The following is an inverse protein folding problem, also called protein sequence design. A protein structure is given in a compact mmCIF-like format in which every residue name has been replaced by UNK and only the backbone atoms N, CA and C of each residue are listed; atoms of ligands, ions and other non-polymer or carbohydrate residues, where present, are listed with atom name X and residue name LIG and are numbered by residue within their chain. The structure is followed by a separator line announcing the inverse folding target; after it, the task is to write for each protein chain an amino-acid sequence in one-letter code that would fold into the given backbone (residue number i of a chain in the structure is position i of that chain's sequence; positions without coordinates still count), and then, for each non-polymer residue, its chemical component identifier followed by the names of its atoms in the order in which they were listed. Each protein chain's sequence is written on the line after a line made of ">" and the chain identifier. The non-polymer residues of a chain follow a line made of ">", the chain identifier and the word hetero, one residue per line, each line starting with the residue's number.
data_IF_561205716415
#
_entry.id   IF_561205716415
#
_cell.length_a   1.000
_cell.length_b   1.000
_cell.length_c   1.000
_cell.angle_alpha   90.00
_cell.angle_beta   90.00
_cell.angle_gamma   90.00
#
_symmetry.space_group_name_H-M   'P 1'
#
loop_
_entity.id
_entity.type
_entity.pdbx_description
1 polymer ?
#
# COMPACT_ATOMS: atom_id res chain seq x y z
N UNK A 1 12.03 -20.06 7.71
CA UNK A 1 11.34 -19.95 8.76
C UNK A 1 10.69 -21.25 9.26
N UNK A 2 11.48 -21.19 9.96
CA UNK A 2 10.98 -22.63 11.07
C UNK A 2 10.45 -21.87 12.85
N UNK A 3 9.29 -21.79 12.65
CA UNK A 3 8.55 -21.52 14.04
C UNK A 3 7.78 -21.96 14.68
N UNK A 4 7.51 -22.45 16.02
CA UNK A 4 6.84 -23.20 16.58
C UNK A 4 5.22 -22.82 17.07
N UNK A 5 5.27 -21.36 17.26
CA UNK A 5 4.21 -20.55 17.32
C UNK A 5 4.32 -18.81 16.22
N UNK A 6 2.73 -18.18 16.78
CA UNK A 6 3.46 -16.72 15.38
C UNK A 6 4.53 -15.93 16.01
N UNK A 7 4.48 -15.83 17.37
CA UNK A 7 5.63 -14.79 18.28
C UNK A 7 6.67 -14.78 17.53
N UNK A 8 7.12 -16.41 17.72
CA UNK A 8 8.42 -16.49 16.43
C UNK A 8 8.76 -15.88 15.21
N UNK A 9 7.51 -15.65 15.03
CA UNK A 9 8.10 -15.06 13.43
C UNK A 9 8.33 -13.33 13.72
N UNK A 10 7.99 -12.88 14.01
CA UNK A 10 8.14 -11.16 15.10
C UNK A 10 7.48 -10.64 13.62
N UNK A 11 6.25 -11.30 13.23
CA UNK A 11 5.78 -10.24 11.30
C UNK A 11 5.81 -8.95 12.08
N UNK A 12 4.81 -8.70 13.17
CA UNK A 12 4.73 -7.33 13.49
C UNK A 12 6.11 -6.45 13.34
N UNK A 13 7.29 -6.22 13.77
CA UNK A 13 8.24 -5.91 13.62
C UNK A 13 8.55 -5.71 12.22
N UNK A 14 8.65 -7.01 11.95
CA UNK A 14 8.84 -7.29 10.18
C UNK A 14 8.17 -6.19 9.21
N UNK A 15 7.02 -5.96 9.16
CA UNK A 15 6.11 -5.42 8.49
C UNK A 15 6.63 -4.00 9.15
N UNK A 16 6.34 -3.65 10.64
CA UNK A 16 6.08 -2.04 11.09
C UNK A 16 6.98 -1.32 10.17
N UNK A 17 6.71 -0.92 9.23
CA UNK A 17 7.74 0.47 8.74
C UNK A 17 7.31 1.86 9.11
N UNK A 18 8.17 2.33 9.77
CA UNK A 18 7.92 3.61 10.34
C UNK A 18 8.53 4.03 8.81
N UNK A 19 7.19 4.89 7.69
CA UNK A 19 7.50 6.05 7.01
C UNK A 19 8.78 7.16 7.88
N UNK A 20 9.84 7.90 6.91
CA UNK A 20 10.13 8.68 7.25
C UNK A 20 9.16 9.69 7.57
N UNK A 21 9.32 10.76 8.90
CA UNK A 21 8.44 11.82 9.09
C UNK A 21 8.16 12.70 7.97
N UNK A 22 9.36 12.59 6.82
CA UNK A 22 8.76 13.64 6.11
C UNK A 22 7.20 13.11 4.86
N UNK A 23 7.20 12.13 5.22
CA UNK A 23 5.86 11.39 4.41
C UNK A 23 4.41 10.95 5.56
N UNK A 24 5.15 10.68 6.71
CA UNK A 24 3.96 11.03 7.97
C UNK A 24 3.50 12.48 8.02
N UNK A 25 2.07 12.85 8.26
CA UNK A 25 1.44 14.11 8.75
C UNK A 25 1.74 13.95 9.99
N UNK A 26 2.52 15.03 10.60
CA UNK A 26 2.52 15.92 11.83
C UNK A 26 0.82 16.45 11.76
N UNK A 27 0.40 15.66 12.61
CA UNK A 27 -1.05 16.85 12.73
C UNK A 27 -0.85 18.21 12.71
N UNK A 28 -1.64 18.60 11.37
CA UNK A 28 -1.29 20.38 11.46
C UNK A 28 -0.37 20.54 10.26
N UNK A 29 0.28 19.88 10.13
CA UNK A 29 1.73 20.31 8.39
C UNK A 29 1.39 19.92 7.49
N UNK A 30 1.02 20.19 6.46
CA UNK A 30 1.17 19.57 4.69
C UNK A 30 2.50 19.46 4.24
N UNK A 31 2.70 18.07 4.72
CA UNK A 31 4.24 17.72 3.93
C UNK A 31 3.99 17.47 2.72
N UNK A 32 4.12 18.39 1.79
CA UNK A 32 3.96 18.17 0.45
C UNK A 32 5.16 17.71 -0.34
N UNK A 33 5.11 16.83 -1.04
CA UNK A 33 7.08 16.63 -1.93
C UNK A 33 7.80 18.09 -2.36
N UNK A 34 8.43 18.77 -2.17
CA UNK A 34 8.67 20.40 -2.16
C UNK A 34 9.99 19.64 -3.74
N UNK A 35 9.45 20.69 -4.86
CA UNK A 35 10.05 20.69 -5.88
C UNK A 35 11.45 20.94 -5.25
N UNK A 36 12.45 20.21 -6.03
CA UNK A 36 14.02 21.14 -5.38
C UNK A 36 14.31 22.14 -6.65
N UNK A 37 14.80 22.74 -5.79
CA UNK A 37 15.38 24.22 -6.24
C UNK A 37 14.59 25.23 -6.47
N UNK A 38 15.18 26.55 -5.84
CA UNK A 38 14.93 27.62 -6.14
C UNK A 38 13.38 28.34 -6.16
N UNK A 39 12.75 27.64 -5.85
CA UNK A 39 10.75 28.29 -5.76
C UNK A 39 10.91 27.54 -4.74
N UNK A 40 11.17 28.45 -3.18
CA UNK A 40 11.12 27.73 -2.14
C UNK A 40 9.20 28.32 -1.71
N UNK A 41 8.77 27.21 -1.03
CA UNK A 41 7.17 27.35 -0.72
C UNK A 41 6.28 26.61 -1.65
N UNK A 42 6.43 26.74 -2.94
CA UNK A 42 5.15 25.90 -3.31
C UNK A 42 4.96 24.56 -3.21
N UNK A 43 3.32 24.10 -3.62
CA UNK A 43 3.38 22.56 -3.42
C UNK A 43 2.94 22.41 -4.26
N UNK A 44 3.05 21.34 -4.95
CA UNK A 44 2.92 20.77 -6.48
C UNK A 44 1.83 19.62 -5.50
N UNK A 45 0.72 19.54 -7.08
CA UNK A 45 -0.30 18.64 -7.14
C UNK A 45 0.02 17.16 -7.22
N UNK A 46 1.25 17.09 -8.17
CA UNK A 46 2.05 15.84 -8.89
C UNK A 46 2.67 14.68 -7.41
N UNK A 47 3.21 15.73 -7.33
CA UNK A 47 4.18 15.96 -5.91
C UNK A 47 3.16 14.93 -4.66
N UNK A 48 1.96 16.02 -4.23
CA UNK A 48 1.10 15.49 -3.23
C UNK A 48 0.37 14.04 -3.15
N UNK A 49 0.22 14.01 -5.10
CA UNK A 49 -0.31 12.67 -5.27
C UNK A 49 0.73 11.29 -5.43
N UNK A 50 2.01 11.40 -4.94
CA UNK A 50 2.89 10.66 -5.27
C UNK A 50 3.09 10.07 -3.49
N UNK A 51 2.73 11.14 -2.82
CA UNK A 51 2.73 10.95 -1.37
C UNK A 51 1.71 9.80 -0.96
N UNK A 52 0.70 10.60 -1.28
CA UNK A 52 -0.51 9.94 -1.29
C UNK A 52 -0.45 8.30 -1.24
N UNK A 53 0.15 8.08 -2.71
CA UNK A 53 0.15 6.57 -3.21
C UNK A 53 1.07 5.54 -2.10
N UNK A 54 2.01 6.95 -1.86
CA UNK A 54 3.60 5.60 -1.04
C UNK A 54 2.43 5.71 0.67
N UNK A 55 1.87 6.77 0.87
CA UNK A 55 1.84 6.81 2.23
C UNK A 55 0.68 5.68 1.96
N UNK A 56 -0.38 5.08 1.47
CA UNK A 56 -1.77 4.40 1.25
C UNK A 56 -0.67 2.77 0.91
N UNK A 57 0.22 2.57 0.53
CA UNK A 57 0.93 1.02 0.63
C UNK A 57 1.51 0.94 1.97
N UNK A 58 2.15 1.69 2.52
CA UNK A 58 2.78 1.61 3.82
C UNK A 58 1.52 1.68 4.76
N UNK A 59 0.81 2.43 4.88
CA UNK A 59 -0.69 2.15 5.70
C UNK A 59 -1.22 1.10 5.37
N UNK A 60 -1.50 0.44 4.48
CA UNK A 60 -2.12 -1.05 4.41
C UNK A 60 -1.00 -2.02 4.89
N UNK A 61 0.18 -1.82 4.42
CA UNK A 61 1.17 -2.60 5.56
C UNK A 61 0.59 -2.64 6.75
N UNK A 62 1.08 -1.42 7.53
CA UNK A 62 0.54 -1.37 8.68
C UNK A 62 -0.62 -1.80 9.91
N UNK A 63 -1.70 -1.62 8.79
CA UNK A 63 -2.37 -2.29 9.08
C UNK A 63 -2.67 -3.97 9.15
N UNK A 64 -1.85 -4.44 8.59
CA UNK A 64 -0.92 -5.86 8.40
C UNK A 64 -0.74 -5.84 9.57
N UNK A 65 0.54 -5.23 9.75
CA UNK A 65 1.34 -5.45 11.18
C UNK A 65 0.73 -5.19 12.52
N UNK A 66 -0.36 -4.60 12.31
CA UNK A 66 -1.02 -4.15 13.57
C UNK A 66 -2.04 -5.28 13.64
N UNK A 67 -2.29 -6.39 13.02
CA UNK A 67 -3.52 -7.65 13.13
C UNK A 67 -2.08 -8.85 13.14
N UNK A 68 -1.24 -8.76 13.27
CA UNK A 68 -0.05 -9.47 13.44
C UNK A 68 0.52 -9.30 15.06
N UNK A 69 0.31 -7.63 15.28
CA UNK A 69 0.66 -7.47 16.54
C UNK A 69 -0.17 -8.33 17.82
N UNK A 70 -1.48 -7.89 16.91
CA UNK A 70 -2.68 -8.62 17.80
C UNK A 70 -2.64 -9.96 18.06
N UNK A 71 -2.04 -11.01 16.85
CA UNK A 71 -2.22 -12.80 17.11
C UNK A 71 -1.18 -12.25 18.23
N UNK A 72 -0.04 -12.13 17.64
CA UNK A 72 1.54 -12.47 18.35
C UNK A 72 1.27 -12.53 19.83
N UNK A 73 0.49 -11.12 20.37
CA UNK A 73 -0.22 -10.78 21.90
C UNK A 73 -1.21 -12.27 22.36
N UNK A 74 -1.40 -12.93 21.58
CA UNK A 74 -2.34 -14.03 22.16
C UNK A 74 -1.70 -15.40 21.43
N UNK A 75 -0.52 -15.02 21.31
CA UNK A 75 0.40 -16.41 20.68
C UNK A 75 0.20 -17.46 21.35
N UNK A 76 0.06 -17.73 21.99
CA UNK A 76 -0.69 -19.04 23.16
C UNK A 76 -1.80 -19.62 22.60
N UNK A 77 -2.81 -19.21 21.87
CA UNK A 77 -3.90 -19.37 21.25
C UNK A 77 -4.14 -19.74 20.18
N UNK A 78 -3.04 -19.55 19.55
CA UNK A 78 -2.88 -19.33 17.82
C UNK A 78 -2.34 -20.95 17.28
N UNK A 79 -2.20 -21.76 16.43
CA UNK A 79 -1.28 -22.67 16.13
C UNK A 79 -1.52 -22.77 14.82
N UNK A 80 -0.80 -22.93 14.14
CA UNK A 80 -0.34 -23.17 12.66
C UNK A 80 -1.31 -24.23 12.15
N UNK A 81 -2.33 -23.92 10.75
CA UNK A 81 -2.97 -25.10 10.60
C UNK A 81 -4.44 -24.79 10.68
N UNK A 82 -4.89 -24.49 11.86
CA UNK A 82 -6.00 -24.66 12.63
C UNK A 82 -6.61 -23.13 11.86
N UNK A 83 -7.86 -23.49 11.75
CA UNK A 83 -8.54 -22.78 11.16
C UNK A 83 -9.51 -22.27 11.94
N UNK A 84 -9.32 -20.53 12.47
CA UNK A 84 -10.36 -19.92 13.51
C UNK A 84 -11.55 -18.94 13.49
N UNK A 85 -12.38 -18.85 14.34
CA UNK A 85 -13.32 -17.60 14.21
C UNK A 85 -12.62 -17.31 15.15
N UNK A 86 -12.37 -15.67 15.02
CA UNK A 86 -11.00 -14.82 15.53
C UNK A 86 -12.70 -13.64 15.86
N UNK A 87 -13.06 -13.34 17.59
CA UNK A 87 -13.81 -12.87 17.92
C UNK A 87 -13.14 -11.29 18.28
N UNK A 88 -13.10 -10.43 18.01
CA UNK A 88 -12.60 -9.01 18.79
C UNK A 88 -13.31 -8.46 19.58
N UNK A 89 -13.07 -8.33 20.69
CA UNK A 89 -14.15 -7.76 21.94
C UNK A 89 -13.72 -6.53 22.34
N UNK A 90 -14.66 -5.33 21.73
CA UNK A 90 -14.26 -4.04 22.25
C UNK A 90 -15.15 -3.37 23.01
N UNK A 91 -15.10 -3.73 23.98
CA UNK A 91 -16.38 -3.45 25.12
C UNK A 91 -17.57 -4.26 24.78
N UNK A 92 -18.38 -3.41 24.63
CA UNK A 92 -19.71 -3.65 24.36
C UNK A 92 -20.46 -4.17 22.67
N UNK A 93 -18.82 -3.91 21.67
CA UNK A 93 -18.66 -4.28 20.39
C UNK A 93 -18.04 -5.66 20.44
N UNK A 94 -18.41 -6.24 19.38
CA UNK A 94 -17.73 -7.96 18.55
C UNK A 94 -17.38 -7.04 17.35
N UNK A 95 -16.35 -7.67 16.75
CA UNK A 95 -16.31 -7.97 15.31
C UNK A 95 -15.61 -9.15 15.02
N UNK A 96 -16.47 -9.92 14.46
CA UNK A 96 -16.12 -11.46 13.48
C UNK A 96 -15.21 -11.70 12.88
N UNK A 97 -13.69 -12.33 12.81
CA UNK A 97 -13.16 -12.51 11.35
C UNK A 97 -12.88 -13.84 11.57
N UNK A 98 -12.97 -14.67 10.99
CA UNK A 98 -12.72 -15.81 10.00
C UNK A 98 -11.22 -16.04 9.92
N UNK A 99 -10.11 -16.84 10.38
CA UNK A 99 -8.95 -16.28 9.98
C UNK A 99 -8.36 -17.88 9.78
N UNK A 100 -7.26 -18.22 9.11
CA UNK A 100 -6.41 -19.57 8.36
C UNK A 100 -5.28 -18.74 8.51
N UNK A 101 -4.34 -19.59 9.26
CA UNK A 101 -2.56 -19.13 9.20
C UNK A 101 -1.58 -20.78 9.20
N UNK A 102 -1.52 -20.36 7.95
CA UNK A 102 -0.76 -21.91 7.35
C UNK A 102 0.84 -21.63 7.20
N UNK A 103 1.02 -22.54 7.92
CA UNK A 103 2.98 -22.49 7.66
C UNK A 103 3.24 -24.18 7.17
N UNK A 104 2.75 -25.16 6.46
CA UNK A 104 2.54 -26.21 6.10
C UNK A 104 4.19 -26.28 4.79
N UNK A 105 4.21 -25.23 4.02
CA UNK A 105 4.75 -24.90 3.36
C UNK A 105 6.23 -24.45 3.69
N UNK A 106 7.33 -25.02 3.59
CA UNK A 106 8.69 -24.71 4.56
C UNK A 106 9.25 -23.56 3.30
N UNK A 107 9.50 -22.42 4.35
CA UNK A 107 9.50 -21.09 4.53
C UNK A 107 8.76 -20.38 3.93
N UNK A 108 7.48 -20.98 3.70
CA UNK A 108 6.63 -19.56 3.75
C UNK A 108 5.26 -19.55 4.71
N UNK A 109 4.77 -18.46 5.21
CA UNK A 109 3.52 -17.83 5.92
C UNK A 109 2.41 -17.66 4.70
N UNK A 110 1.47 -18.43 4.96
CA UNK A 110 0.51 -17.79 4.32
C UNK A 110 -0.98 -17.86 5.02
N UNK A 111 -1.65 -16.35 5.39
CA UNK A 111 -2.68 -16.15 6.02
C UNK A 111 -3.57 -16.01 5.39
N UNK A 112 -4.66 -15.83 5.81
CA UNK A 112 -6.01 -15.96 5.14
C UNK A 112 -7.72 -15.09 6.10
N UNK A 113 -8.17 -14.18 5.41
CA UNK A 113 -9.15 -14.11 6.08
C UNK A 113 -10.83 -13.59 5.55
N UNK A 114 -11.77 -13.95 5.94
CA UNK A 114 -13.04 -14.14 5.07
C UNK A 114 -13.98 -13.18 5.73
N UNK A 115 -14.55 -12.56 5.06
CA UNK A 115 -16.03 -11.93 5.20
C UNK A 115 -17.38 -11.97 4.40
N UNK A 116 -18.34 -12.78 4.96
CA UNK A 116 -19.82 -13.19 4.35
C UNK A 116 -19.11 -14.58 3.78
N UNK A 117 -18.81 -15.06 4.24
CA UNK A 117 -18.41 -16.89 3.75
C UNK A 117 -17.60 -16.61 2.28
N UNK A 118 -16.82 -15.62 2.07
CA UNK A 118 -15.74 -15.22 0.95
C UNK A 118 -14.49 -15.37 1.22
N UNK A 119 -13.52 -15.16 1.46
CA UNK A 119 -11.58 -15.26 1.33
C UNK A 119 -11.67 -13.18 0.92
N UNK A 120 -11.28 -12.86 1.64
CA UNK A 120 -11.22 -11.32 1.28
C UNK A 120 -9.75 -10.84 1.36
N UNK A 121 -9.36 -11.86 1.72
CA UNK A 121 -7.61 -11.20 2.18
C UNK A 121 -6.54 -12.27 2.06
N UNK A 122 -5.77 -12.56 1.42
CA UNK A 122 -4.39 -13.71 1.86
C UNK A 122 -3.23 -12.57 1.58
N UNK A 123 -2.43 -13.30 2.55
CA UNK A 123 -0.77 -12.28 2.82
C UNK A 123 -0.03 -13.97 2.97
N UNK A 124 0.69 -13.02 2.07
CA UNK A 124 1.66 -14.25 1.95
C UNK A 124 3.50 -13.63 2.24
N UNK A 125 4.15 -14.68 3.47
CA UNK A 125 5.50 -13.76 3.58
C UNK A 125 5.90 -15.07 3.26
N UNK A 126 7.14 -14.96 2.17
CA UNK A 126 8.09 -15.81 1.70
C UNK A 126 9.38 -16.05 2.39
N UNK A 127 9.56 -14.93 2.65
CA UNK A 127 10.82 -14.66 3.99
C UNK A 127 11.08 -13.69 4.85
N UNK A 128 11.33 -14.08 6.38
CA UNK A 128 11.91 -12.60 7.02
C UNK A 128 13.43 -13.04 7.15
N UNK A 129 13.94 -12.03 7.87
CA UNK A 129 15.29 -11.40 8.19
C UNK A 129 15.48 -10.66 9.07
N UNK A 130 16.80 -10.38 9.58
CA UNK A 130 16.64 -9.12 10.33
C UNK A 130 16.53 -7.46 9.81
N UNK A 131 16.66 -7.54 8.11
CA UNK A 131 16.32 -6.14 7.82
C UNK A 131 14.99 -6.17 7.67
N UNK A 132 13.79 -7.26 7.56
CA UNK A 132 12.36 -7.14 7.50
C UNK A 132 11.77 -8.05 7.03
N UNK A 133 10.52 -8.20 5.75
CA UNK A 133 10.10 -9.57 5.52
C UNK A 133 10.01 -9.51 4.00
N UNK A 134 9.64 -10.40 3.34
CA UNK A 134 9.28 -10.12 2.13
C UNK A 134 8.00 -11.22 1.63
N UNK A 135 6.98 -10.28 0.90
CA UNK A 135 6.07 -11.07 0.42
C UNK A 135 4.82 -10.15 -0.09
N UNK A 136 3.41 -10.80 -0.11
CA UNK A 136 2.50 -10.27 -1.22
C UNK A 136 1.11 -10.22 0.19
N UNK A 137 0.62 -9.25 -0.27
CA UNK A 137 -0.83 -8.60 0.46
C UNK A 137 -2.03 -8.37 -0.66
N UNK A 138 -2.95 -9.94 -0.96
CA UNK A 138 -4.14 -9.33 -1.76
C UNK A 138 -5.44 -9.49 -1.02
N UNK A 139 -6.02 -8.49 -1.60
CA UNK A 139 -7.27 -8.23 -1.17
C UNK A 139 -8.26 -7.90 -2.21
N UNK A 140 -9.49 -8.89 -2.18
CA UNK A 140 -10.74 -8.46 -2.98
C UNK A 140 -11.99 -7.90 -2.28
N UNK A 141 -12.83 -7.38 -2.25
CA UNK A 141 -14.18 -6.97 -2.02
C UNK A 141 -15.11 -6.27 -3.33
N UNK A 142 -16.11 -6.61 -2.71
CA UNK A 142 -17.54 -6.00 -3.13
C UNK A 142 -18.43 -4.85 -2.29
N UNK A 143 -19.02 -3.81 -2.44
CA UNK A 143 -19.67 -3.73 -1.29
C UNK A 143 -20.85 -2.49 -2.06
N UNK A 144 -21.98 -2.78 -2.04
CA UNK A 144 -22.99 -2.04 -2.56
C UNK A 144 -23.00 -1.68 -4.37
N UNK A 145 -22.53 -2.78 -5.26
CA UNK A 145 -22.02 -2.89 -6.68
C UNK A 145 -20.98 -1.99 -6.84
N UNK A 146 -20.25 -1.52 -5.81
CA UNK A 146 -18.77 -1.38 -5.84
C UNK A 146 -18.11 -2.82 -5.90
N UNK A 147 -16.87 -3.23 -6.91
CA UNK A 147 -15.71 -3.88 -6.69
C UNK A 147 -15.06 -3.15 -6.55
N UNK A 148 -13.50 -3.64 -5.88
CA UNK A 148 -12.53 -3.37 -5.73
C UNK A 148 -11.15 -4.56 -5.25
N UNK A 149 -10.45 -4.80 -5.76
CA UNK A 149 -9.06 -5.63 -5.13
C UNK A 149 -7.53 -4.44 -5.20
N UNK A 150 -7.05 -5.43 -4.40
CA UNK A 150 -5.83 -4.77 -4.19
C UNK A 150 -4.61 -5.68 -4.23
N UNK A 151 -3.57 -5.65 -4.72
CA UNK A 151 -2.22 -6.41 -4.60
C UNK A 151 -0.81 -5.95 -4.36
N UNK A 152 -0.39 -5.95 -3.56
CA UNK A 152 1.46 -5.14 -3.09
C UNK A 152 1.95 -6.60 -2.82
N UNK A 153 3.24 -6.87 -3.70
CA UNK A 153 4.13 -6.98 -3.24
C UNK A 153 5.67 -5.96 -2.38
N UNK A 154 5.74 -6.72 -1.25
CA UNK A 154 6.80 -6.06 -0.76
C UNK A 154 8.30 -6.63 -0.60
N UNK A 155 9.24 -5.95 -0.40
CA UNK A 155 10.92 -6.37 -0.27
C UNK A 155 11.41 -5.52 0.82
N UNK A 156 11.59 -6.27 1.74
CA UNK A 156 12.33 -5.10 2.95
C UNK A 156 13.65 -5.69 3.40
N UNK A 157 14.00 -6.88 2.68
CA UNK A 157 15.10 -8.00 2.63
C UNK A 157 16.45 -7.42 3.20
N UNK A 158 16.47 -6.27 2.24
CA UNK A 158 17.54 -5.47 1.83
C UNK A 158 17.85 -4.30 2.81
N UNK A 159 18.54 -4.53 3.69
CA UNK A 159 19.04 -3.15 4.61
C UNK A 159 19.14 -1.46 3.56
N UNK A 160 18.32 -0.57 3.97
CA UNK A 160 18.43 0.40 3.60
C UNK A 160 17.41 1.05 2.11
N UNK A 161 16.55 -0.54 1.65
CA UNK A 161 15.96 -0.31 1.00
C UNK A 161 14.49 -1.13 0.93
N UNK A 162 13.34 -0.50 0.47
CA UNK A 162 12.30 -0.78 1.04
C UNK A 162 11.64 -0.44 -1.00
N UNK A 163 11.17 -2.09 -1.37
CA UNK A 163 10.96 -2.12 -2.43
C UNK A 163 9.36 -2.83 -2.28
N UNK A 164 7.91 -1.92 -2.56
CA UNK A 164 7.03 -2.18 -3.04
C UNK A 164 6.18 -2.00 -4.43
N UNK A 165 5.92 -2.82 -4.94
CA UNK A 165 4.41 -2.92 -6.25
C UNK A 165 2.76 -3.32 -5.96
N UNK A 166 2.37 -2.35 -6.29
CA UNK A 166 1.19 -2.55 -5.84
C UNK A 166 0.66 -2.49 -7.05
N UNK A 167 -1.24 -3.28 -7.27
CA UNK A 167 -1.97 -2.99 -8.10
C UNK A 167 -3.02 -2.49 -7.46
N UNK A 168 -4.19 -1.96 -7.83
CA UNK A 168 -5.59 -1.94 -7.76
C UNK A 168 -6.23 -1.32 -8.49
N UNK A 169 -7.60 -2.22 -8.66
CA UNK A 169 -8.63 -2.11 -9.29
C UNK A 169 -10.11 -1.44 -8.00
N UNK A 170 -10.73 -0.91 -8.79
CA UNK A 170 -12.05 -0.31 -8.48
C UNK A 170 -12.85 -0.39 -9.97
N UNK A 171 -14.20 -0.40 -9.52
CA UNK A 171 -15.08 0.02 -10.81
C UNK A 171 -17.00 -0.32 -9.72
N UNK A 172 -17.53 1.10 -9.75
CA UNK A 172 -18.79 1.28 -9.27
C UNK A 172 -19.97 0.89 -10.27
N UNK A 173 -19.73 0.56 -11.51
CA UNK A 173 -20.56 0.13 -12.85
C UNK A 173 -21.14 1.39 -13.39
N UNK A 174 -20.23 2.52 -13.19
CA UNK A 174 -19.88 3.91 -14.16
C UNK A 174 -18.73 3.95 -14.57
N UNK A 175 -17.72 4.19 -13.39
CA UNK A 175 -16.32 4.19 -13.22
C UNK A 175 -15.86 2.90 -13.05
N UNK A 176 -14.55 3.25 -13.62
CA UNK A 176 -12.97 2.03 -13.24
C UNK A 176 -12.33 2.93 -13.25
N UNK A 177 -11.12 2.39 -12.46
CA UNK A 177 -9.53 2.68 -12.54
C UNK A 177 -8.96 1.08 -12.18
N UNK A 178 -7.91 0.78 -12.68
CA UNK A 178 -6.85 -0.03 -12.74
C UNK A 178 -5.51 1.28 -12.59
N UNK A 179 -5.09 1.10 -11.13
CA UNK A 179 -3.90 1.45 -10.60
C UNK A 179 -2.59 0.64 -10.32
N UNK A 180 -1.51 1.26 -10.95
CA UNK A 180 -0.06 0.34 -10.71
C UNK A 180 0.59 1.66 -9.99
N UNK A 181 1.64 0.83 -9.13
CA UNK A 181 2.34 1.38 -7.99
C UNK A 181 3.41 0.76 -7.86
N UNK A 182 5.15 1.31 -8.31
CA UNK A 182 6.20 1.03 -7.70
C UNK A 182 6.42 1.91 -6.96
N UNK A 183 7.24 1.55 -5.83
CA UNK A 183 8.49 2.42 -5.47
C UNK A 183 9.24 1.53 -4.78
N UNK A 184 10.89 2.23 -5.16
CA UNK A 184 11.71 1.49 -4.48
C UNK A 184 12.39 2.96 -3.64
N UNK A 185 12.34 2.76 -2.06
CA UNK A 185 12.26 3.47 -1.37
C UNK A 185 13.53 2.91 -1.29
N UNK A 186 14.96 4.51 -0.65
CA UNK A 186 16.11 4.00 -0.31
C UNK A 186 16.24 5.23 1.09
N UNK A 187 16.84 4.34 2.19
CA UNK A 187 16.98 5.25 3.56
C UNK A 187 18.45 6.20 3.38
N UNK A 188 19.11 6.07 2.29
CA UNK A 188 20.43 6.87 1.51
C UNK A 188 19.90 6.66 -0.11
N UNK A 189 20.51 7.84 -0.46
CA UNK A 189 20.64 8.09 -1.87
C UNK A 189 19.31 8.80 -2.14
N UNK A 190 18.65 8.36 -3.42
CA UNK A 190 17.66 8.70 -4.41
C UNK A 190 16.93 7.29 -4.60
N UNK A 191 15.43 7.91 -3.92
CA UNK A 191 14.21 6.57 -3.84
C UNK A 191 13.50 7.25 -5.69
N UNK A 192 12.75 5.98 -5.96
CA UNK A 192 12.38 6.11 -7.24
C UNK A 192 10.93 5.49 -7.18
N UNK A 193 9.90 6.24 -7.56
CA UNK A 193 8.72 5.56 -7.71
C UNK A 193 8.02 6.35 -9.11
N UNK A 194 7.19 4.96 -9.54
CA UNK A 194 5.89 4.94 -10.85
C UNK A 194 5.12 4.41 -10.33
N UNK A 195 3.86 5.38 -10.44
CA UNK A 195 2.46 5.18 -10.60
C UNK A 195 1.81 5.11 -12.56
N UNK A 196 1.26 4.32 -12.36
CA UNK A 196 0.15 4.33 -13.41
C UNK A 196 -1.47 4.25 -13.10
N UNK A 197 -1.94 4.77 -14.13
CA UNK A 197 -3.33 4.34 -13.67
C UNK A 197 -4.24 4.87 -15.52
N UNK A 198 -5.04 3.59 -15.33
CA UNK A 198 -6.09 3.45 -16.70
C UNK A 198 -7.47 3.84 -16.13
N UNK A 199 -8.02 3.91 -16.58
CA UNK A 199 -9.66 3.84 -16.15
C UNK A 199 -10.80 4.41 -17.04
N UNK A 200 -11.79 4.89 -16.31
CA UNK A 200 -13.11 5.09 -17.17
C UNK A 200 -13.80 5.81 -16.43
N UNK A 201 -13.77 7.44 -16.79
CA UNK A 201 -14.97 8.60 -15.82
C UNK A 201 -15.75 9.02 -16.78
N UNK A 202 -16.66 9.73 -15.65
CA UNK A 202 -17.71 10.39 -16.66
C UNK A 202 -17.22 11.33 -17.94
N UNK A 203 -17.93 11.78 -18.66
CA UNK A 203 -18.04 12.87 -20.04
C UNK A 203 -17.04 13.91 -19.71
N UNK A 204 -17.17 14.37 -18.59
CA UNK A 204 -17.24 16.01 -17.56
C UNK A 204 -15.66 16.05 -17.43
N UNK A 205 -14.75 15.38 -17.36
CA UNK A 205 -13.33 15.32 -16.71
C UNK A 205 -12.58 15.52 -17.69
N UNK A 206 -11.16 16.53 -17.62
CA UNK A 206 -10.46 16.79 -18.39
C UNK A 206 -9.00 16.43 -17.25
N UNK A 207 -8.34 15.21 -17.37
CA UNK A 207 -7.68 15.06 -16.93
C UNK A 207 -5.63 15.16 -17.72
N UNK A 208 -5.02 16.36 -17.15
CA UNK A 208 -3.95 16.55 -17.66
C UNK A 208 -3.28 16.85 -16.66
N UNK A 209 -2.14 16.08 -16.44
CA UNK A 209 -0.70 16.23 -15.38
C UNK A 209 0.38 16.19 -15.89
N UNK A 210 1.18 16.85 -16.39
CA UNK A 210 2.62 16.82 -16.80
C UNK A 210 3.51 18.15 -15.91
N UNK A 211 3.78 17.07 -14.93
CA UNK A 211 4.66 18.06 -14.38
C UNK A 211 6.49 18.61 -15.12
N UNK A 212 6.86 19.56 -14.87
CA UNK A 212 7.58 20.11 -15.67
C UNK A 212 7.91 21.29 -14.71
N UNK A 213 8.83 21.53 -13.79
CA UNK A 213 9.29 22.67 -13.52
C UNK A 213 10.44 23.24 -14.13
N UNK A 214 9.86 24.65 -14.44
CA UNK A 214 10.69 25.79 -14.93
C UNK A 214 11.90 26.27 -13.95
N UNK A 215 12.95 26.35 -14.62
CA UNK A 215 14.58 26.98 -13.49
C UNK A 215 14.44 28.18 -14.27
N UNK A 216 14.72 29.31 -13.84
CA UNK A 216 15.32 30.58 -14.58
C UNK A 216 14.87 30.87 -15.85
N UNK A 217 14.04 30.97 -16.36
CA UNK A 217 13.56 31.33 -17.58
C UNK A 217 13.81 30.32 -18.50
N UNK A 218 14.41 29.27 -18.36
CA UNK A 218 15.06 28.12 -19.66
C UNK A 218 13.80 26.64 -18.71
N UNK A 219 13.14 26.41 -19.60
CA UNK A 219 12.66 24.40 -19.56
C UNK A 219 13.40 23.91 -18.80
N UNK A 220 13.26 23.72 -17.12
CA UNK A 220 13.87 22.81 -16.64
C UNK A 220 13.20 21.19 -17.08
N UNK A 221 14.31 20.31 -16.42
CA UNK A 221 14.07 18.97 -16.60
C UNK A 221 13.09 18.17 -15.82
N UNK A 222 12.32 17.81 -16.59
CA UNK A 222 11.05 16.81 -15.90
C UNK A 222 10.78 16.32 -14.69
N UNK A 223 10.68 16.73 -13.90
CA UNK A 223 10.64 15.94 -12.51
C UNK A 223 9.41 14.71 -12.44
N UNK A 224 8.43 15.28 -13.06
CA UNK A 224 7.38 14.54 -13.33
C UNK A 224 7.61 14.20 -15.11
N UNK A 225 7.49 12.55 -15.66
CA UNK A 225 6.62 12.25 -16.64
C UNK A 225 5.43 11.93 -16.69
N UNK A 226 4.82 12.61 -16.95
CA UNK A 226 3.23 11.97 -17.30
C UNK A 226 2.93 11.82 -18.89
N UNK A 227 2.80 11.10 -18.84
CA UNK A 227 2.53 10.16 -20.45
C UNK A 227 1.05 9.81 -20.50
N UNK A 228 0.25 10.70 -21.44
CA UNK A 228 -1.95 9.80 -20.91
C UNK A 228 -2.26 10.37 -22.62
N UNK A 229 -3.55 9.59 -22.68
CA UNK A 229 -4.28 10.08 -24.14
C UNK A 229 -5.56 9.82 -23.78
N UNK A 230 -6.18 10.61 -23.57
CA UNK A 230 -8.02 10.33 -23.54
C UNK A 230 -8.42 9.61 -24.99
N UNK A 231 -8.11 8.54 -24.66
CA UNK A 231 -8.80 7.75 -26.04
C UNK A 231 -10.22 7.65 -26.35
N UNK A 232 -11.46 8.35 -25.95
CA UNK A 232 -12.79 8.40 -26.06
C UNK A 232 -12.99 9.23 -24.84
N UNK A 233 -14.24 9.84 -24.91
CA UNK A 233 -15.10 10.35 -24.30
C UNK A 233 -15.17 9.68 -23.08
N UNK A 234 -14.52 10.27 -21.62
CA UNK A 234 -14.31 9.02 -20.21
C UNK A 234 -13.55 7.76 -20.30
N UNK A 235 -12.56 8.22 -21.00
CA UNK A 235 -11.40 7.01 -20.90
C UNK A 235 -9.72 7.83 -21.10
N UNK A 236 -9.29 7.37 -19.73
CA UNK A 236 -7.56 7.93 -19.78
C UNK A 236 -6.98 6.88 -19.31
N UNK A 237 -5.71 6.97 -19.58
CA UNK A 237 -4.35 6.38 -19.51
C UNK A 237 -3.61 7.18 -18.79
N UNK A 238 -2.72 7.24 -17.61
CA UNK A 238 -1.61 7.53 -17.38
C UNK A 238 -0.68 7.34 -16.77
N UNK A 239 0.70 7.96 -16.86
CA UNK A 239 1.66 6.84 -15.57
C UNK A 239 2.94 8.61 -15.77
N UNK A 240 2.98 8.36 -14.03
CA UNK A 240 3.67 8.94 -13.71
C UNK A 240 4.85 8.85 -12.95
N UNK A 241 6.17 9.24 -13.35
CA UNK A 241 7.54 8.69 -12.50
C UNK A 241 8.06 9.85 -12.02
N UNK A 242 8.56 9.56 -11.10
CA UNK A 242 9.23 10.55 -9.87
C UNK A 242 10.66 10.19 -8.93
N UNK A 243 11.60 11.32 -9.43
CA UNK A 243 12.77 10.66 -8.05
C UNK A 243 12.51 11.66 -6.99
N UNK A 244 13.11 11.16 -5.78
CA UNK A 244 13.00 11.72 -4.63
C UNK A 244 14.19 10.83 -3.80
N UNK A 245 14.95 12.13 -2.79
CA UNK A 245 15.87 11.87 -1.86
C UNK A 245 15.14 11.32 -0.50
N UNK A 246 15.89 11.12 0.44
CA UNK A 246 15.32 10.26 2.00
C UNK A 246 14.17 11.49 2.49
N UNK A 247 14.30 12.67 1.91
CA UNK A 247 13.83 13.86 3.24
C UNK A 247 12.59 14.32 2.05
N UNK A 248 11.75 13.51 0.61
CA UNK A 248 10.89 13.82 0.11
C UNK A 248 11.12 14.76 -0.53
N UNK A 249 12.14 15.02 -1.09
CA UNK A 249 12.30 16.36 -2.13
C UNK A 249 12.49 15.36 -3.19
N UNK A 250 12.20 16.07 -4.13
CA UNK A 250 12.05 16.13 -5.72
C UNK A 250 13.42 16.15 -6.35
N UNK A 251 14.20 15.13 -6.77
CA UNK A 251 15.88 15.65 -7.59
C UNK A 251 16.11 14.91 -8.51
N UNK A 252 16.40 15.87 -9.60
CA UNK A 252 16.60 15.90 -11.09
C UNK A 252 16.92 14.90 -11.27
N UNK A 253 16.83 14.45 -12.70
CA UNK A 253 17.65 13.28 -13.15
C UNK A 253 18.86 13.27 -12.92
N UNK A 254 19.87 12.91 -12.56
CA UNK A 254 20.90 12.84 -12.81
C UNK A 254 21.36 11.45 -13.51
N UNK A 255 21.94 11.67 -14.53
CA UNK A 255 22.62 10.83 -15.33
C UNK A 255 22.66 9.74 -15.21
N UNK A 256 22.46 8.93 -13.82
CA UNK A 256 22.91 7.66 -13.57
C UNK A 256 21.51 7.70 -12.50
N UNK A 257 20.49 6.40 -12.99
CA UNK A 257 19.45 6.11 -12.29
C UNK A 257 18.25 6.37 -12.73
N UNK A 258 18.28 6.06 -14.54
CA UNK A 258 17.12 5.59 -15.22
C UNK A 258 16.19 5.15 -14.71
N UNK A 259 14.77 5.94 -15.12
CA UNK A 259 13.28 5.35 -15.15
C UNK A 259 13.35 4.08 -14.43
N UNK A 260 12.26 3.57 -13.69
CA UNK A 260 11.90 2.63 -12.93
C UNK A 260 10.47 2.15 -13.94
N UNK A 261 11.73 1.07 -14.80
CA UNK A 261 10.70 0.39 -15.76
C UNK A 261 10.05 -0.73 -15.17
N UNK A 262 9.03 -0.75 -14.14
CA UNK A 262 8.55 -2.22 -13.84
C UNK A 262 7.77 -2.57 -15.48
N UNK A 263 8.44 -4.09 -15.46
CA UNK A 263 7.87 -4.42 -16.64
C UNK A 263 6.36 -5.20 -16.23
N UNK A 264 5.13 -5.59 -17.01
CA UNK A 264 3.65 -5.52 -16.29
C UNK A 264 3.82 -7.10 -15.99
N UNK A 265 4.90 -8.33 -16.41
CA UNK A 265 5.13 -9.51 -15.63
C UNK A 265 5.43 -9.54 -14.18
N UNK A 266 6.65 -7.90 -13.51
CA UNK A 266 6.20 -7.90 -12.00
C UNK A 266 5.92 -7.19 -11.22
N UNK A 267 4.73 -6.76 -11.55
CA UNK A 267 3.64 -6.56 -10.80
C UNK A 267 2.78 -8.04 -10.51
N UNK A 268 2.42 -7.91 -9.09
CA UNK A 268 1.43 -8.88 -8.19
C UNK A 268 0.58 -9.01 -9.27
N UNK A 269 0.21 -10.23 -9.34
CA UNK A 269 -0.94 -10.96 -10.01
C UNK A 269 -2.48 -10.39 -8.86
N UNK A 270 -3.67 -9.88 -8.89
CA UNK A 270 -4.56 -9.71 -8.40
C UNK A 270 -5.10 -11.57 -8.04
N UNK A 271 -5.97 -11.31 -6.69
CA UNK A 271 -6.61 -12.61 -6.59
C UNK A 271 -7.21 -12.91 -7.69
N UNK A 272 -7.00 -13.92 -8.55
CA UNK A 272 -7.57 -14.47 -9.73
C UNK A 272 -9.43 -14.06 -9.68
N UNK A 273 -9.93 -13.90 -10.85
CA UNK A 273 -11.17 -13.59 -10.90
C UNK A 273 -11.66 -14.60 -10.89
N UNK A 274 -13.05 -14.69 -10.46
CA UNK A 274 -13.76 -16.37 -9.93
C UNK A 274 -12.93 -16.62 -9.07
N UNK A 275 -11.94 -16.79 -8.37
CA UNK A 275 -11.30 -17.14 -7.26
C UNK A 275 -12.53 -17.51 -6.05
N UNK A 276 -12.92 -18.91 -6.29
CA UNK A 276 -13.44 -20.03 -5.93
C UNK A 276 -12.80 -20.32 -4.52
N UNK A 277 -13.36 -20.22 -3.30
CA UNK A 277 -12.82 -21.26 -2.19
C UNK A 277 -12.03 -22.45 -2.67
N UNK A 278 -12.34 -23.32 -3.50
CA UNK A 278 -11.71 -24.08 -4.40
C UNK A 278 -9.93 -24.01 -4.69
N UNK A 279 -9.76 -22.96 -4.76
CA UNK A 279 -8.73 -22.33 -5.28
C UNK A 279 -7.78 -21.88 -4.41
N UNK A 280 -8.24 -21.97 -3.10
CA UNK A 280 -7.60 -21.45 -1.92
C UNK A 280 -6.72 -22.99 -1.55
N UNK A 281 -5.68 -23.23 -0.89
CA UNK A 281 -4.85 -24.57 -0.47
C UNK A 281 -6.21 -25.41 0.85
N UNK A 282 -7.45 -25.24 0.16
CA UNK A 282 -8.58 -26.23 0.92
C UNK A 282 -9.09 -25.32 1.95
N UNK A 283 -8.96 -24.14 2.34
CA UNK A 283 -9.84 -23.23 3.06
C UNK A 283 -10.96 -22.97 2.39
N UNK A 284 -12.13 -22.80 2.97
CA UNK A 284 -13.49 -22.54 2.90
C UNK A 284 -14.02 -21.65 3.65
N UNK A 285 -13.41 -20.62 4.36
CA UNK A 285 -14.14 -19.99 5.33
C UNK A 285 -14.78 -20.80 6.73
N UNK A 286 -14.47 -22.32 6.67
CA UNK A 286 -15.03 -22.85 7.52
C UNK A 286 -13.99 -22.58 8.96
N UNK A 287 -14.51 -22.99 10.25
CA UNK A 287 -13.77 -22.39 11.42
C UNK A 287 -13.79 -23.46 12.60
N UNK A 288 -12.82 -23.63 12.79
CA UNK A 288 -12.64 -25.36 13.42
C UNK A 288 -12.62 -24.76 15.30
N UNK A 289 -11.74 -23.49 15.26
CA UNK A 289 -11.79 -23.03 16.87
C UNK A 289 -12.21 -21.65 16.77
N UNK A 290 -12.93 -21.11 17.81
CA UNK A 290 -13.15 -19.99 18.41
C UNK A 290 -12.25 -19.10 19.34
N UNK A 291 -11.50 -18.25 18.98
CA UNK A 291 -10.83 -17.45 19.48
C UNK A 291 -11.25 -16.18 20.03
N UNK A 292 -11.83 -15.64 21.03
CA UNK A 292 -11.90 -14.37 21.74
C UNK A 292 -10.65 -13.72 22.44
N UNK A 293 -10.53 -12.43 21.67
CA UNK A 293 -9.07 -11.31 21.79
C UNK A 293 -9.99 -10.21 22.65
N UNK A 294 -9.96 -10.28 24.35
CA UNK A 294 -10.44 -8.92 24.78
C UNK A 294 -9.31 -7.89 24.52
N UNK A 295 -9.86 -6.71 23.55
CA UNK A 295 -8.95 -6.11 23.03
C UNK A 295 -8.59 -4.99 24.33
N UNK A 296 -9.71 -4.51 25.28
CA UNK A 296 -10.21 -3.47 26.64
C UNK A 296 -9.58 -3.88 27.74
N UNK A 297 -9.58 -5.27 28.36
CA UNK A 297 -9.28 -5.85 29.74
C UNK A 297 -8.49 -7.03 29.43
N UNK A 298 -8.29 -7.55 30.82
CA UNK A 298 -7.23 -8.93 30.96
C UNK A 298 -5.64 -8.63 30.88
N UNK A 299 -5.02 -9.39 30.95
CA UNK A 299 -3.71 -9.21 30.92
C UNK A 299 -3.18 -8.91 29.89
N UNK A 300 -3.77 -8.76 28.78
CA UNK A 300 -3.03 -8.79 27.16
C UNK A 300 -3.60 -7.33 26.14
N UNK A 301 -4.72 -6.76 27.28
CA UNK A 301 -5.22 -5.73 26.70
C UNK A 301 -3.89 -4.35 26.75
N UNK A 302 -3.20 -4.36 27.73
CA UNK A 302 -1.50 -3.53 27.58
C UNK A 302 -0.87 -3.63 26.30
N UNK A 303 -0.63 -5.06 25.70
CA UNK A 303 0.05 -5.47 24.57
C UNK A 303 -0.71 -4.85 23.60
N UNK A 304 -2.81 -5.26 23.70
CA UNK A 304 -3.41 -4.70 22.32
C UNK A 304 -3.44 -3.05 22.12
N UNK A 305 -3.17 -2.20 23.31
CA UNK A 305 -3.24 -1.06 23.17
C UNK A 305 -2.05 -1.02 22.49
N UNK A 306 -0.65 -1.04 22.94
CA UNK A 306 0.43 -1.18 22.27
C UNK A 306 0.47 -1.24 20.28
N UNK A 307 -0.52 -1.97 19.61
CA UNK A 307 -0.59 -2.40 18.30
C UNK A 307 -1.43 -1.20 17.78
N UNK A 308 -2.37 -0.64 18.45
CA UNK A 308 -2.83 0.46 18.14
C UNK A 308 -1.85 1.40 17.50
N UNK A 309 -1.75 1.98 16.13
CA UNK A 309 -1.22 2.84 15.39
C UNK A 309 -2.17 4.38 14.96
N UNK A 310 -1.26 5.37 14.72
CA UNK A 310 -2.05 6.52 14.34
C UNK A 310 -1.63 6.32 12.49
N UNK A 311 -3.88 6.26 12.09
CA UNK A 311 -3.64 6.39 10.50
C UNK A 311 -3.59 8.01 9.80
N UNK A 312 -2.41 7.95 9.13
CA UNK A 312 -2.04 9.01 8.49
C UNK A 312 -3.25 9.49 7.97
N UNK A 313 -3.92 11.04 8.36
CA UNK A 313 -4.90 11.71 7.52
C UNK A 313 -4.24 12.24 6.12
N UNK A 314 -5.28 11.98 5.24
CA UNK A 314 -4.38 12.74 4.11
C UNK A 314 -5.27 14.25 3.30
N UNK A 315 -4.19 15.35 3.01
CA UNK A 315 -4.66 16.01 2.53
C UNK A 315 -5.06 16.33 1.00
N UNK A 316 -6.18 17.24 0.83
CA UNK A 316 -6.84 16.83 -0.33
C UNK A 316 -5.55 17.71 -1.35
N UNK A 317 -4.85 16.90 -2.50
CA UNK A 317 -4.26 17.40 -3.45
C UNK A 317 -4.65 17.94 -4.29
N UNK A 318 -6.51 18.52 -4.72
CA UNK A 318 -6.93 19.17 -5.08
C UNK A 318 -7.13 20.74 -4.38
N UNK A 319 -6.35 21.93 -4.33
CA UNK A 319 -6.94 23.06 -3.55
C UNK A 319 -6.31 24.37 -4.09
N UNK A 320 -6.62 25.53 -3.70
CA UNK A 320 -5.70 26.69 -4.26
C UNK A 320 -4.49 26.98 -3.70
N UNK A 321 -3.99 26.12 -2.78
CA UNK A 321 -2.66 25.43 -2.15
C UNK A 321 -1.54 25.20 -3.04
N UNK A 322 -2.15 24.32 -4.29
CA UNK A 322 -1.37 23.81 -4.78
C UNK A 322 -1.50 24.40 -6.60
N UNK A 323 -0.26 24.24 -7.30
CA UNK A 323 0.10 24.73 -8.96
C UNK A 323 -0.13 23.30 -8.85
N UNK A 324 -1.58 23.32 -10.35
CA UNK A 324 -0.97 22.25 -11.40
C UNK A 324 0.06 22.58 -11.98
N UNK A 325 0.52 21.72 -12.27
CA UNK A 325 1.66 22.11 -13.46
C UNK A 325 0.82 22.62 -14.59
N UNK A 326 1.14 23.37 -15.11
CA UNK A 326 0.80 24.35 -16.31
C UNK A 326 0.93 23.67 -17.49
N UNK A 327 -0.18 23.46 -18.19
CA UNK A 327 -0.06 23.15 -19.46
C UNK A 327 1.02 23.76 -20.59
N UNK A 328 2.13 23.36 -20.71
CA UNK A 328 2.86 23.88 -21.71
C UNK A 328 2.51 22.61 -22.88
N UNK A 329 1.77 23.60 -23.65
CA UNK A 329 1.63 22.93 -25.22
C UNK A 329 3.74 22.53 -25.23
N UNK A 330 3.66 21.47 -25.19
CA UNK A 330 5.60 21.09 -25.92
C UNK A 330 5.30 21.11 -27.47
N UNK A 331 5.36 22.73 -27.66
CA UNK A 331 5.85 22.43 -29.48
C UNK A 331 6.85 21.47 -29.91
#
# INVERSE_FOLDING_TARGET
>A
MTASNIADLKLSSSLNITLPDTFAKAAGQSNSLRLASTMTGKKSSEACRTIQNVAQMFDTLGSISGMFCHLEAESAQFKFGTKYKVVLQMGAQSEEMPLWIDNSTAGQLTMYTCSAGKIREKIILNSSNSNGAKGSILFKGSDNGNSYASALDFDFTTEGVKILKGQNLFSDGTNSFAQDNALEFRDSGVSLMKTASKGQMDANNTFQDRGVVKHNGTTGQALFKGQGTQTGVGSYNFSMRSTFDKDGITVANSTAGSDITVAASELPAFLADGFSISDAAGWDCTTDETVTIDMVSGATAAAHAACEREHPEFSSCWGSDFEQGEQEQID
#
